data_IF_031370284440
#
_entry.id   IF_031370284440
#
_cell.length_a   1.000
_cell.length_b   1.000
_cell.length_c   1.000
_cell.angle_alpha   90.00
_cell.angle_beta   90.00
_cell.angle_gamma   90.00
#
_symmetry.space_group_name_H-M   'P 1'
#
loop_
_entity.id
_entity.type
_entity.pdbx_description
1 polymer ?
#
# COMPACT_ATOMS: atom_id res chain seq x y z
N UNK A 1 46.42 -35.19 -3.90
CA UNK A 1 45.05 -35.79 -3.77
C UNK A 1 44.57 -35.55 -2.29
N UNK A 2 43.68 -34.81 -1.92
CA UNK A 2 42.10 -34.21 -3.02
C UNK A 2 42.06 -32.69 -2.54
N UNK A 3 41.98 -31.98 -3.32
CA UNK A 3 41.89 -30.47 -3.09
C UNK A 3 40.36 -30.17 -2.35
N UNK A 4 40.44 -29.68 -1.44
CA UNK A 4 38.62 -28.76 -0.51
C UNK A 4 38.29 -28.15 -1.46
N UNK A 5 37.20 -27.77 -2.49
CA UNK A 5 36.94 -26.50 -2.75
C UNK A 5 35.53 -26.86 -1.52
N UNK A 6 35.56 -25.65 -0.68
CA UNK A 6 34.64 -25.42 0.26
C UNK A 6 33.52 -24.61 -0.57
N UNK A 7 32.45 -25.00 -1.04
CA UNK A 7 31.34 -24.29 -1.60
C UNK A 7 31.02 -22.90 -0.60
N UNK A 8 31.75 -21.70 -1.21
CA UNK A 8 31.57 -20.60 -0.30
C UNK A 8 29.82 -20.65 -0.44
N UNK A 9 29.11 -20.39 0.59
CA UNK A 9 27.95 -20.61 0.70
C UNK A 9 27.45 -19.01 0.69
N UNK A 10 26.27 -19.28 -0.24
CA UNK A 10 25.63 -17.98 -0.77
C UNK A 10 25.78 -16.63 -0.77
N UNK A 11 25.98 -15.67 -1.30
CA UNK A 11 25.71 -14.67 -2.13
C UNK A 11 24.76 -13.84 -1.14
N UNK A 12 24.32 -13.28 0.23
CA UNK A 12 23.18 -12.77 0.78
C UNK A 12 22.37 -11.75 0.01
N UNK A 13 21.24 -12.40 -0.32
CA UNK A 13 20.66 -11.66 -1.34
C UNK A 13 20.24 -9.90 -0.20
N UNK A 14 21.11 -8.86 -0.84
CA UNK A 14 20.24 -7.48 -0.34
C UNK A 14 18.92 -7.12 -0.93
N UNK A 15 18.03 -7.08 0.53
CA UNK A 15 16.74 -6.90 0.20
C UNK A 15 16.21 -5.69 -0.41
N UNK A 16 17.00 -4.61 -0.76
CA UNK A 16 16.52 -3.29 -1.19
C UNK A 16 16.95 -2.27 -2.52
N UNK A 17 17.50 -2.89 -3.29
CA UNK A 17 18.32 -2.46 -4.42
C UNK A 17 18.01 -2.81 -5.56
N UNK A 18 17.34 -2.34 -6.66
CA UNK A 18 17.53 -2.63 -7.98
C UNK A 18 16.19 -3.78 -8.24
N UNK A 19 16.50 -5.08 -9.07
CA UNK A 19 15.80 -6.12 -8.82
C UNK A 19 15.34 -6.87 -8.00
N UNK A 20 16.61 -6.68 -7.00
CA UNK A 20 15.79 -7.45 -5.63
C UNK A 20 14.47 -6.74 -4.63
N UNK A 21 14.34 -5.46 -4.67
CA UNK A 21 13.35 -5.09 -4.72
C UNK A 21 11.96 -5.15 -4.98
N UNK A 22 11.82 -5.60 -6.55
CA UNK A 22 10.69 -6.01 -7.28
C UNK A 22 10.69 -7.97 -6.56
N UNK A 23 11.91 -8.90 -6.31
CA UNK A 23 12.06 -9.95 -5.92
C UNK A 23 10.96 -9.94 -4.69
N UNK A 24 11.32 -9.07 -3.85
CA UNK A 24 11.05 -9.28 -2.00
C UNK A 24 9.65 -8.35 -1.79
N UNK A 25 9.36 -7.69 -2.78
CA UNK A 25 8.42 -6.93 -2.70
C UNK A 25 6.64 -7.89 -2.87
N UNK A 26 7.09 -8.45 -4.13
CA UNK A 26 6.54 -9.19 -4.87
C UNK A 26 5.99 -10.52 -4.04
N UNK A 27 6.74 -10.96 -3.79
CA UNK A 27 7.02 -12.45 -3.16
C UNK A 27 6.05 -12.15 -1.95
N UNK A 28 6.27 -10.57 -1.20
CA UNK A 28 5.41 -10.55 0.17
C UNK A 28 3.96 -10.08 -0.26
N UNK A 29 3.43 -9.38 -1.33
CA UNK A 29 2.34 -9.24 -1.73
C UNK A 29 1.40 -10.71 -2.11
N UNK A 30 2.85 -11.88 -2.74
CA UNK A 30 2.18 -12.99 -2.87
C UNK A 30 1.66 -13.76 -1.35
N UNK A 31 2.68 -13.65 -0.50
CA UNK A 31 1.71 -13.85 0.59
C UNK A 31 0.77 -13.60 1.02
N UNK A 32 0.54 -12.39 1.07
CA UNK A 32 -0.30 -11.36 1.35
C UNK A 32 -1.72 -11.94 1.12
N UNK A 33 -1.91 -11.82 -0.40
CA UNK A 33 -2.71 -12.55 -1.49
C UNK A 33 -3.22 -14.03 -1.14
N UNK A 34 -2.31 -14.68 -0.85
CA UNK A 34 -2.61 -16.27 -0.58
C UNK A 34 -3.33 -16.47 1.04
N UNK A 35 -2.65 -15.48 1.80
CA UNK A 35 -3.01 -14.96 3.21
C UNK A 35 -5.01 -14.87 3.26
N UNK A 36 -4.78 -14.03 2.55
CA UNK A 36 -6.36 -13.03 2.11
C UNK A 36 -7.33 -13.89 1.20
N UNK A 37 -6.70 -14.81 0.38
CA UNK A 37 -7.94 -16.22 -0.32
C UNK A 37 -7.90 -17.01 0.63
N UNK A 38 -6.94 -17.51 1.20
CA UNK A 38 -6.99 -18.76 2.63
C UNK A 38 -8.43 -18.43 3.59
N UNK A 39 -7.91 -17.27 3.96
CA UNK A 39 -9.07 -16.70 5.14
C UNK A 39 -10.65 -16.49 4.95
N UNK A 40 -10.78 -16.22 3.37
CA UNK A 40 -12.31 -16.13 2.70
C UNK A 40 -12.45 -17.15 2.45
N UNK A 41 -11.99 -18.29 2.60
CA UNK A 41 -11.92 -20.06 2.21
C UNK A 41 -12.40 -20.14 3.38
N UNK A 42 -12.14 -20.12 4.49
CA UNK A 42 -12.40 -20.36 5.45
C UNK A 42 -14.00 -19.75 6.37
N UNK A 43 -14.20 -18.15 5.84
CA UNK A 43 -15.58 -17.99 6.18
C UNK A 43 -15.38 -16.43 5.76
N UNK A 44 -16.04 -15.74 5.61
CA UNK A 44 -16.23 -14.30 5.36
C UNK A 44 -16.52 -13.59 6.22
N UNK A 45 -15.53 -12.71 6.50
CA UNK A 45 -16.13 -11.41 8.34
C UNK A 45 -16.82 -10.28 8.00
N UNK A 46 -17.27 -9.88 8.84
CA UNK A 46 -18.13 -8.61 8.20
C UNK A 46 -17.25 -7.63 7.98
N UNK A 47 -15.83 -7.27 7.55
CA UNK A 47 -15.14 -6.36 7.49
C UNK A 47 -13.51 -7.41 7.45
N UNK A 48 -13.17 -6.95 5.77
CA UNK A 48 -11.79 -7.78 5.41
C UNK A 48 -11.02 -6.53 4.97
N UNK A 49 -10.00 -6.04 5.63
CA UNK A 49 -8.44 -5.15 4.75
C UNK A 49 -7.82 -6.10 3.93
N UNK A 50 -7.75 -5.63 2.48
CA UNK A 50 -6.27 -6.32 1.89
C UNK A 50 -5.02 -5.32 1.83
N UNK A 51 -4.12 -5.19 1.65
CA UNK A 51 -2.80 -4.11 1.56
C UNK A 51 -1.86 -4.92 -0.03
N UNK A 52 -2.21 -4.45 -0.74
CA UNK A 52 -1.14 -4.59 -2.32
C UNK A 52 0.17 -3.95 -1.66
N UNK A 53 1.30 -4.47 -1.34
CA UNK A 53 2.06 -3.34 -0.95
C UNK A 53 3.46 -3.46 -2.14
N UNK A 54 3.06 -4.04 -3.24
CA UNK A 54 4.23 -4.05 -4.51
C UNK A 54 4.44 -3.04 -4.98
N UNK A 55 3.31 -2.19 -5.62
CA UNK A 55 2.82 -0.67 -6.46
C UNK A 55 3.99 -0.25 -6.25
N UNK A 56 4.07 0.82 -4.69
CA UNK A 56 5.17 1.84 -4.23
C UNK A 56 6.64 1.38 -4.59
N UNK A 57 7.45 0.17 -3.59
CA UNK A 57 8.61 0.32 -3.93
C UNK A 57 9.18 -0.03 -5.29
N UNK A 58 8.17 -1.04 -6.32
CA UNK A 58 8.31 -0.58 -8.00
C UNK A 58 8.05 0.51 -8.40
N UNK A 59 7.31 1.17 -7.87
CA UNK A 59 7.37 2.56 -8.60
C UNK A 59 8.34 3.76 -8.14
N UNK A 60 8.57 3.48 -6.87
CA UNK A 60 9.71 4.31 -6.79
C UNK A 60 11.66 3.60 -7.73
N UNK A 61 11.50 2.27 -7.88
CA UNK A 61 12.29 2.05 -7.96
C UNK A 61 12.68 1.90 -9.83
N UNK A 62 11.58 1.69 -10.07
CA UNK A 62 11.58 1.62 -11.70
C UNK A 62 11.17 2.62 -12.83
N UNK A 63 10.13 3.16 -11.83
CA UNK A 63 9.51 4.89 -13.04
C UNK A 63 10.29 5.05 -14.14
N UNK A 64 11.71 5.45 -13.85
CA UNK A 64 12.39 5.75 -15.51
C UNK A 64 12.83 4.87 -16.56
N UNK A 65 12.08 3.47 -16.08
CA UNK A 65 11.92 2.66 -17.04
C UNK A 65 10.55 2.72 -17.68
N UNK A 66 9.77 2.59 -16.97
CA UNK A 66 8.91 2.93 -17.43
C UNK A 66 8.04 4.10 -18.69
N UNK A 67 8.80 5.13 -17.85
CA UNK A 67 8.63 6.54 -18.63
C UNK A 67 9.83 7.15 -19.15
N UNK A 68 11.05 6.76 -19.76
CA UNK A 68 12.33 6.87 -19.51
C UNK A 68 12.54 7.77 -20.39
N UNK A 69 11.54 8.66 -21.53
CA UNK A 69 11.42 9.76 -21.87
C UNK A 69 11.38 10.90 -20.65
N UNK A 70 11.45 11.17 -19.73
CA UNK A 70 11.01 11.89 -18.70
C UNK A 70 12.68 11.64 -17.74
N UNK A 71 13.86 11.32 -18.40
CA UNK A 71 14.86 10.88 -17.83
C UNK A 71 15.79 11.41 -18.26
N UNK A 72 17.04 11.99 -18.07
CA UNK A 72 18.02 11.65 -18.80
C UNK A 72 19.03 10.49 -18.81
N UNK A 73 19.30 10.37 -19.60
CA UNK A 73 20.50 9.08 -19.35
C UNK A 73 20.36 7.95 -19.30
N UNK A 74 18.42 6.91 -19.54
CA UNK A 74 17.99 5.82 -19.13
C UNK A 74 18.69 4.97 -20.71
N UNK A 75 19.49 3.69 -19.96
CA UNK A 75 19.34 3.03 -20.97
C UNK A 75 18.24 2.51 -21.68
N UNK A 76 18.32 2.30 -23.11
CA UNK A 76 17.13 2.02 -23.97
C UNK A 76 16.99 0.62 -23.77
N UNK A 77 17.92 -0.25 -23.49
CA UNK A 77 17.82 -1.93 -23.44
C UNK A 77 17.34 -2.35 -22.10
N UNK A 78 17.48 -1.16 -21.18
CA UNK A 78 17.23 -1.95 -19.53
C UNK A 78 15.49 -1.34 -19.39
N UNK A 79 15.46 -0.18 -20.12
CA UNK A 79 13.86 0.51 -20.40
C UNK A 79 12.83 -0.48 -20.99
N UNK A 80 13.46 -0.95 -22.84
CA UNK A 80 12.51 -2.66 -22.96
C UNK A 80 12.68 -3.55 -21.90
N UNK A 81 13.09 -3.69 -21.12
CA UNK A 81 13.52 -4.95 -20.40
C UNK A 81 12.52 -4.94 -18.93
N UNK A 82 12.21 -3.57 -18.99
CA UNK A 82 11.79 -3.57 -17.23
C UNK A 82 10.77 -2.52 -17.18
N UNK A 83 10.99 -1.46 -18.36
CA UNK A 83 9.67 -0.55 -18.17
C UNK A 83 7.76 -1.34 -18.03
N UNK A 84 8.47 -2.92 -18.45
CA UNK A 84 6.32 -3.50 -18.30
C UNK A 84 6.68 -3.39 -16.46
N UNK A 85 7.41 -3.46 -15.84
CA UNK A 85 7.35 -4.01 -14.08
C UNK A 85 6.00 -3.52 -13.71
N UNK A 86 6.50 -1.84 -14.00
CA UNK A 86 4.94 -0.80 -13.37
C UNK A 86 3.91 -1.47 -13.87
N UNK A 87 3.38 -1.19 -15.23
CA UNK A 87 2.11 -2.33 -15.83
C UNK A 87 2.07 -3.33 -14.89
N UNK A 88 3.21 -4.31 -15.08
CA UNK A 88 2.59 -5.92 -15.17
C UNK A 88 2.07 -6.02 -13.97
N UNK A 89 2.50 -5.11 -12.53
CA UNK A 89 1.74 -4.93 -11.30
C UNK A 89 0.51 -4.60 -11.02
N UNK A 90 0.33 -3.68 -11.84
CA UNK A 90 -1.62 -3.01 -12.38
C UNK A 90 -2.44 -4.65 -12.51
N UNK A 91 -1.97 -5.18 -13.65
CA UNK A 91 -2.72 -6.38 -14.00
C UNK A 91 -2.75 -7.16 -13.25
N UNK A 92 -1.82 -7.32 -12.70
CA UNK A 92 -1.69 -9.09 -11.52
C UNK A 92 -2.34 -8.35 -10.45
N UNK A 93 -2.88 -6.95 -9.87
CA UNK A 93 -3.89 -6.56 -8.88
C UNK A 93 -4.53 -6.99 -9.34
N UNK A 94 -5.10 -6.53 -10.88
CA UNK A 94 -6.89 -6.55 -11.48
C UNK A 94 -7.26 -8.07 -11.51
N UNK A 95 -6.23 -9.15 -11.86
CA UNK A 95 -6.22 -10.48 -11.35
C UNK A 95 -6.24 -11.17 -10.40
N UNK A 96 -5.61 -10.53 -9.21
CA UNK A 96 -6.16 -10.86 -7.95
C UNK A 96 -7.37 -10.22 -7.75
N UNK A 97 -7.89 -9.38 -7.79
CA UNK A 97 -9.27 -9.04 -7.76
C UNK A 97 -10.49 -10.10 -7.88
N UNK A 98 -9.75 -10.21 -9.15
CA UNK A 98 -10.87 -11.11 -9.94
C UNK A 98 -11.33 -12.29 -8.82
N UNK A 99 -10.04 -12.90 -8.23
CA UNK A 99 -9.80 -14.17 -7.65
C UNK A 99 -10.70 -13.71 -6.43
N UNK A 100 -10.79 -12.39 -5.75
CA UNK A 100 -11.38 -11.85 -4.58
C UNK A 100 -12.99 -11.84 -4.72
N UNK A 101 -13.56 -11.51 -5.98
CA UNK A 101 -14.58 -11.08 -6.60
C UNK A 101 -15.39 -12.66 -6.61
N UNK A 102 -14.66 -13.50 -6.64
CA UNK A 102 -15.31 -14.90 -7.15
C UNK A 102 -15.73 -15.55 -5.73
N UNK A 103 -14.87 -14.88 -4.07
CA UNK A 103 -15.27 -15.89 -2.87
C UNK A 103 -16.04 -14.70 -2.34
N UNK A 104 -16.21 -13.64 -2.60
CA UNK A 104 -17.68 -13.09 -1.83
C UNK A 104 -18.62 -13.32 -2.61
N UNK A 105 -19.22 -12.79 -1.20
CA UNK A 105 -21.10 -12.96 -1.24
C UNK A 105 -21.61 -11.26 -1.90
N UNK A 106 -22.75 -11.87 -2.85
CA UNK A 106 -23.54 -11.10 -3.52
C UNK A 106 -23.53 -9.87 -2.80
N UNK A 107 -23.93 -9.63 -1.47
CA UNK A 107 -24.29 -8.34 -1.01
C UNK A 107 -22.97 -7.95 -0.22
N UNK A 108 -22.01 -8.39 -0.64
CA UNK A 108 -20.44 -7.61 -0.30
C UNK A 108 -20.53 -6.05 -1.05
N UNK A 109 -19.55 -5.36 -0.27
CA UNK A 109 -19.47 -3.89 -0.44
C UNK A 109 -18.09 -3.96 -0.81
N UNK A 110 -17.26 -3.97 -1.82
CA UNK A 110 -16.14 -3.37 -2.12
C UNK A 110 -15.30 -2.53 -2.50
N UNK A 111 -14.53 -1.70 -1.74
CA UNK A 111 -13.81 -1.08 -2.03
C UNK A 111 -12.30 -0.84 -2.31
N UNK A 112 -11.93 0.05 -3.45
CA UNK A 112 -10.72 -0.35 -3.49
C UNK A 112 -10.09 1.39 -3.30
N UNK A 113 -9.00 1.50 -2.32
CA UNK A 113 -8.77 2.91 -1.93
C UNK A 113 -7.03 2.79 -2.41
N UNK A 114 -6.71 4.07 -2.46
CA UNK A 114 -4.89 4.08 -2.52
C UNK A 114 -4.91 5.26 -1.67
N UNK A 115 -3.61 5.34 -0.69
CA UNK A 115 -3.40 6.27 0.41
C UNK A 115 -2.97 7.56 -0.61
N UNK A 116 -1.94 7.32 -1.44
CA UNK A 116 -1.15 7.93 -2.40
C UNK A 116 -1.58 7.55 -4.03
N UNK A 117 -1.34 8.56 -5.07
CA UNK A 117 -0.69 8.20 -6.61
C UNK A 117 0.54 8.19 -6.53
N UNK A 118 1.47 7.85 -7.61
CA UNK A 118 2.57 8.15 -8.27
C UNK A 118 3.42 8.68 -9.51
N UNK A 119 4.04 9.59 -9.80
CA UNK A 119 4.77 10.22 -10.97
C UNK A 119 6.37 10.36 -11.05
N UNK A 120 6.60 10.65 -11.87
CA UNK A 120 8.03 10.54 -12.37
C UNK A 120 9.16 11.59 -11.14
N UNK A 121 9.92 11.40 -10.81
CA UNK A 121 10.50 12.62 -10.49
C UNK A 121 11.58 13.23 -10.69
N UNK A 122 11.95 12.67 -12.38
CA UNK A 122 12.75 13.44 -13.24
C UNK A 122 14.12 13.07 -12.66
N UNK A 123 14.29 12.35 -11.69
CA UNK A 123 15.53 11.65 -11.09
C UNK A 123 15.94 11.09 -11.31
N UNK A 124 17.14 10.33 -11.70
CA UNK A 124 17.34 8.86 -11.98
C UNK A 124 17.86 8.62 -10.49
N UNK A 125 17.69 7.32 -9.83
CA UNK A 125 18.56 6.98 -8.45
C UNK A 125 20.45 7.39 -8.74
N UNK A 126 20.56 8.13 -7.66
CA UNK A 126 22.01 8.38 -7.43
C UNK A 126 22.92 7.12 -6.62
N UNK A 127 24.12 6.59 -7.52
CA UNK A 127 24.86 5.88 -6.97
C UNK A 127 25.41 6.53 -5.97
N UNK A 128 25.08 6.66 -4.16
CA UNK A 128 25.88 7.47 -3.19
C UNK A 128 27.16 6.39 -2.59
N UNK A 129 27.68 7.34 -1.85
CA UNK A 129 29.15 6.84 -1.57
C UNK A 129 29.08 5.62 -0.47
N UNK A 130 29.46 5.04 -0.47
CA UNK A 130 29.52 3.98 1.14
C UNK A 130 30.04 4.65 2.16
N UNK A 131 30.49 6.12 2.68
CA UNK A 131 30.66 6.72 3.56
C UNK A 131 30.02 7.34 3.76
N UNK A 132 28.62 7.64 3.55
CA UNK A 132 27.54 8.56 3.93
C UNK A 132 26.83 8.12 4.80
N UNK A 133 26.64 6.68 5.09
CA UNK A 133 25.88 5.96 5.72
C UNK A 133 25.53 5.01 7.14
N UNK A 134 24.98 5.12 8.01
CA UNK A 134 24.76 4.10 9.17
C UNK A 134 25.44 2.95 8.87
N UNK A 135 25.40 2.24 9.72
CA UNK A 135 26.68 0.90 9.83
C UNK A 135 26.14 -0.29 9.30
N UNK A 136 24.75 -0.45 9.57
CA UNK A 136 24.35 -1.85 8.76
C UNK A 136 23.99 -1.76 7.37
N UNK A 137 23.99 -0.63 6.57
CA UNK A 137 23.88 -0.34 5.44
C UNK A 137 25.65 0.24 4.46
N UNK A 138 26.43 0.34 5.14
CA UNK A 138 28.10 0.74 4.63
C UNK A 138 28.34 -0.14 4.27
N UNK A 139 28.11 -1.58 5.02
CA UNK A 139 28.69 -3.55 4.58
C UNK A 139 28.21 -3.74 3.23
N UNK A 140 27.00 -2.89 2.86
CA UNK A 140 25.97 -3.08 1.69
C UNK A 140 26.68 -2.63 0.53
N UNK A 141 27.17 -0.79 1.08
CA UNK A 141 28.11 -0.15 -0.51
C UNK A 141 29.73 -0.61 -0.77
N UNK A 142 30.09 -0.88 0.13
CA UNK A 142 31.39 -1.07 0.64
C UNK A 142 32.01 -2.19 -0.79
N UNK A 143 31.01 -3.44 -0.98
CA UNK A 143 30.56 -3.85 -2.15
C UNK A 143 30.64 -3.37 -3.80
N UNK A 144 29.75 -2.45 -3.55
CA UNK A 144 29.80 -0.98 -4.56
C UNK A 144 28.65 -1.71 -5.66
N UNK A 145 27.27 -1.28 -4.91
CA UNK A 145 26.46 -2.16 -5.03
C UNK A 145 24.97 -1.72 -4.84
N UNK A 146 24.51 -0.29 -5.08
CA UNK A 146 23.92 0.65 -3.81
C UNK A 146 23.56 2.07 -4.78
N UNK A 147 22.66 1.87 -6.03
CA UNK A 147 21.56 3.10 -6.14
C UNK A 147 20.81 3.32 -5.25
N UNK A 148 20.50 4.65 -4.88
CA UNK A 148 20.43 4.90 -3.80
C UNK A 148 19.34 6.33 -4.33
N UNK A 149 17.78 6.26 -4.03
CA UNK A 149 16.86 7.38 -4.73
C UNK A 149 15.90 6.60 -5.60
N UNK A 150 14.74 7.77 -5.90
CA UNK A 150 13.49 6.97 -6.25
C UNK A 150 12.98 7.62 -6.99
N UNK A 151 13.05 7.07 -8.61
CA UNK A 151 13.05 7.39 -9.70
C UNK A 151 11.49 8.02 -9.99
N UNK A 152 10.20 7.03 -8.83
CA UNK A 152 9.01 7.14 -9.22
C UNK A 152 9.02 8.24 -7.60
N UNK A 153 8.24 9.41 -7.78
CA UNK A 153 7.90 10.02 -6.67
C UNK A 153 6.41 9.82 -5.69
N UNK A 154 5.95 10.39 -4.96
CA UNK A 154 4.70 10.06 -4.88
C UNK A 154 3.71 10.83 -4.68
N UNK A 155 3.11 10.89 -5.77
CA UNK A 155 1.66 11.83 -6.02
C UNK A 155 0.42 12.03 -4.99
N UNK A 156 0.35 13.12 -5.48
CA UNK A 156 -1.36 13.09 -3.91
C UNK A 156 -2.31 12.40 -4.34
N UNK A 157 -2.72 12.29 -5.79
CA UNK A 157 -3.96 11.78 -6.15
C UNK A 157 -3.82 10.50 -6.03
N UNK A 158 -4.74 9.64 -5.09
CA UNK A 158 -4.88 8.54 -4.99
C UNK A 158 -5.69 7.57 -5.86
N UNK A 159 -6.65 6.52 -5.56
CA UNK A 159 -7.65 6.29 -6.39
C UNK A 159 -8.99 5.81 -5.02
N UNK A 160 -10.14 5.82 -5.38
CA UNK A 160 -10.76 5.07 -4.52
C UNK A 160 -12.38 4.50 -5.47
N UNK A 161 -12.69 3.28 -5.82
CA UNK A 161 -13.86 3.09 -6.32
C UNK A 161 -14.70 2.05 -4.95
N UNK A 162 -15.97 2.21 -5.37
CA UNK A 162 -16.95 1.34 -4.96
C UNK A 162 -17.70 0.94 -5.28
N UNK A 163 -18.18 -0.27 -5.34
CA UNK A 163 -18.72 -1.18 -5.93
C UNK A 163 -19.74 -2.28 -4.89
N UNK A 164 -21.04 -2.58 -5.57
CA UNK A 164 -21.82 -3.72 -4.87
C UNK A 164 -22.75 -3.08 -3.88
N UNK A 165 -23.22 -3.78 -3.21
CA UNK A 165 -24.66 -3.61 -2.27
C UNK A 165 -24.89 -2.39 -2.52
N UNK A 166 -24.94 -1.34 -1.35
CA UNK A 166 -26.20 0.09 -1.70
C UNK A 166 -25.29 0.90 -2.46
N UNK A 167 -24.39 0.90 -3.17
CA UNK A 167 -23.54 1.76 -3.49
C UNK A 167 -23.55 2.11 -5.41
N UNK A 168 -24.01 3.47 -5.20
CA UNK A 168 -24.89 3.67 -6.92
C UNK A 168 -24.10 3.65 -7.52
N UNK A 169 -24.35 3.58 -8.76
CA UNK A 169 -23.23 3.41 -10.58
C UNK A 169 -23.13 5.03 -11.01
N UNK A 170 -22.05 4.74 -11.35
CA UNK A 170 -21.70 6.08 -12.36
C UNK A 170 -21.61 7.15 -11.79
N UNK A 171 -21.61 6.95 -10.28
CA UNK A 171 -21.00 8.33 -9.66
C UNK A 171 -19.38 8.96 -9.95
N UNK A 172 -19.01 9.69 -9.91
CA UNK A 172 -17.74 10.61 -9.71
C UNK A 172 -17.57 11.16 -8.40
N UNK A 173 -16.77 11.08 -7.92
CA UNK A 173 -16.16 11.87 -6.63
C UNK A 173 -15.14 12.51 -6.42
N UNK A 174 -14.46 13.15 -6.07
CA UNK A 174 -13.60 13.87 -5.27
C UNK A 174 -13.56 13.14 -3.50
N UNK A 175 -12.72 12.53 -3.47
CA UNK A 175 -12.80 12.27 -1.32
C UNK A 175 -11.22 12.46 -1.01
N UNK A 176 -11.28 12.73 0.17
CA UNK A 176 -10.00 12.56 0.68
C UNK A 176 -10.26 11.22 1.37
N UNK A 177 -8.53 10.75 1.51
CA UNK A 177 -8.70 9.47 2.64
C UNK A 177 -9.55 9.42 3.98
N UNK A 178 -9.42 10.57 4.79
CA UNK A 178 -10.04 10.93 5.60
C UNK A 178 -11.76 10.60 5.81
N UNK A 179 -12.13 10.38 4.52
CA UNK A 179 -13.75 10.42 4.04
C UNK A 179 -13.95 8.34 4.24
N UNK A 180 -12.50 7.47 4.12
CA UNK A 180 -12.86 5.93 3.82
C UNK A 180 -13.17 5.25 5.31
N UNK A 181 -12.76 5.80 6.34
CA UNK A 181 -13.64 5.50 7.40
C UNK A 181 -14.48 5.63 7.68
N UNK A 182 -15.28 7.02 7.73
CA UNK A 182 -16.53 7.34 8.60
C UNK A 182 -17.77 6.78 7.34
N UNK A 183 -17.08 6.51 5.64
CA UNK A 183 -17.96 5.92 4.81
C UNK A 183 -17.99 4.31 5.49
N UNK A 184 -17.18 3.49 5.87
CA UNK A 184 -16.66 2.08 6.06
C UNK A 184 -18.05 2.11 7.24
N UNK A 185 -17.70 2.86 8.50
CA UNK A 185 -18.94 2.77 9.46
C UNK A 185 -19.86 2.83 9.15
N UNK A 186 -20.74 4.24 8.25
CA UNK A 186 -21.82 4.85 8.10
C UNK A 186 -22.90 3.00 7.21
N UNK A 187 -21.41 2.55 6.34
CA UNK A 187 -22.02 1.21 5.80
C UNK A 187 -22.35 0.01 6.54
N UNK A 188 -21.63 0.09 7.51
CA UNK A 188 -21.85 -1.13 8.83
C UNK A 188 -22.92 -0.94 9.35
N UNK A 189 -23.70 0.65 9.30
CA UNK A 189 -24.57 0.23 10.49
C UNK A 189 -23.61 1.17 11.67
N UNK A 190 -22.41 1.01 12.08
CA UNK A 190 -21.83 1.84 12.80
C UNK A 190 -21.84 3.31 13.55
N UNK A 191 -21.89 3.85 14.25
CA UNK A 191 -21.64 5.49 14.54
C UNK A 191 -20.67 6.08 14.00
N UNK A 192 -20.85 6.76 13.53
CA UNK A 192 -19.57 8.28 12.96
C UNK A 192 -19.17 8.68 13.91
N UNK A 193 -17.78 8.65 13.94
CA UNK A 193 -17.25 9.74 15.37
C UNK A 193 -17.32 11.59 14.97
N UNK A 194 -17.67 12.13 15.77
CA UNK A 194 -17.77 13.67 15.35
C UNK A 194 -16.62 14.28 15.09
N UNK A 195 -15.20 13.95 16.07
CA UNK A 195 -14.16 14.05 16.03
C UNK A 195 -12.70 13.50 14.62
N UNK A 196 -13.73 12.81 14.32
CA UNK A 196 -13.02 12.19 12.40
C UNK A 196 -13.02 13.35 11.87
N UNK A 197 -11.71 13.80 10.87
CA UNK A 197 -11.72 14.68 9.92
C UNK A 197 -12.54 14.61 8.73
N UNK A 198 -12.65 13.38 8.19
CA UNK A 198 -13.47 13.36 6.97
C UNK A 198 -14.88 13.02 7.06
N UNK A 199 -15.99 12.85 6.14
CA UNK A 199 -17.36 12.78 6.13
C UNK A 199 -17.77 11.24 5.50
N UNK A 200 -18.98 11.29 5.69
CA UNK A 200 -19.44 10.05 5.14
C UNK A 200 -19.70 10.15 3.62
N UNK A 201 -19.30 9.61 2.97
CA UNK A 201 -19.59 9.85 1.38
C UNK A 201 -20.91 9.65 0.89
N UNK A 202 -21.57 10.14 1.28
CA UNK A 202 -23.32 10.14 1.24
C UNK A 202 -23.81 9.88 -0.16
N UNK A 203 -23.00 10.73 -1.10
CA UNK A 203 -23.11 10.83 -2.88
C UNK A 203 -23.08 9.39 -3.23
N UNK A 204 -22.43 8.68 -2.68
CA UNK A 204 -21.80 7.11 -3.19
C UNK A 204 -23.05 6.09 -2.76
N UNK A 205 -23.70 6.25 -2.22
CA UNK A 205 -24.89 5.41 -1.34
C UNK A 205 -26.21 5.55 -1.65
N UNK A 206 -26.67 4.40 -2.25
CA UNK A 206 -28.56 4.72 -2.43
C UNK A 206 -28.93 5.73 -1.01
N UNK A 207 -30.08 6.83 -1.87
CA UNK A 207 -30.51 7.52 -0.68
C UNK A 207 -31.74 6.64 0.51
N UNK A 208 -32.46 5.46 -0.51
CA UNK A 208 -33.20 4.71 0.06
C UNK A 208 -32.59 3.56 1.35
N UNK A 209 -31.46 3.32 1.20
CA UNK A 209 -30.59 2.53 1.98
C UNK A 209 -30.55 3.24 3.52
N UNK A 210 -30.14 4.85 2.98
CA UNK A 210 -29.72 5.91 4.16
C UNK A 210 -31.08 6.59 4.57
N UNK A 211 -32.03 6.16 4.18
CA UNK A 211 -33.54 6.37 5.08
C UNK A 211 -33.44 4.72 5.72
N UNK A 212 -33.54 4.16 5.19
CA UNK A 212 -33.62 2.91 6.34
C UNK A 212 -32.54 3.03 7.21
N UNK A 213 -31.37 2.46 7.37
CA UNK A 213 -29.97 2.68 8.07
C UNK A 213 -29.91 4.36 8.09
N UNK A 214 -29.78 5.16 9.10
CA UNK A 214 -29.74 6.62 9.15
C UNK A 214 -28.35 6.48 10.00
N UNK A 215 -27.58 7.26 9.31
CA UNK A 215 -25.88 7.40 9.81
C UNK A 215 -26.31 7.99 11.60
N UNK A 216 -25.75 7.43 11.96
CA UNK A 216 -25.33 7.60 13.46
C UNK A 216 -24.59 8.20 14.40
N UNK A 217 -24.20 9.09 14.88
CA UNK A 217 -23.07 9.86 15.45
C UNK A 217 -22.56 9.43 16.93
N UNK A 218 -21.17 9.43 17.19
CA UNK A 218 -20.90 9.88 18.73
C UNK A 218 -19.58 10.93 18.89
N UNK A 219 -19.67 11.00 19.89
CA UNK A 219 -18.75 12.66 20.22
C UNK A 219 -17.08 11.47 19.91
N UNK A 220 -17.01 10.64 20.05
CA UNK A 220 -15.42 10.09 20.09
C UNK A 220 -15.45 8.23 19.88
N UNK A 221 -14.51 7.74 19.50
CA UNK A 221 -14.65 6.36 19.92
C UNK A 221 -13.66 6.32 21.08
N UNK A 222 -12.82 7.09 21.29
CA UNK A 222 -11.78 7.47 22.38
C UNK A 222 -12.44 6.92 24.05
N UNK A 223 -13.71 7.76 24.14
CA UNK A 223 -14.75 8.18 24.79
C UNK A 223 -15.33 6.69 25.48
N UNK A 224 -15.24 5.74 24.43
CA UNK A 224 -15.54 3.94 24.31
C UNK A 224 -14.66 3.19 24.66
N UNK A 225 -13.29 3.54 23.95
CA UNK A 225 -11.57 3.00 24.11
C UNK A 225 -11.43 3.46 25.80
N UNK A 226 -11.43 4.64 26.32
CA UNK A 226 -10.84 4.49 27.65
C UNK A 226 -11.63 4.15 28.43
N UNK A 227 -13.06 3.88 28.50
CA UNK A 227 -13.44 3.24 29.39
C UNK A 227 -13.23 1.53 29.37
N UNK A 228 -13.00 1.00 27.84
CA UNK A 228 -12.44 -0.30 27.93
C UNK A 228 -11.43 -0.89 28.67
N UNK A 229 -10.34 0.42 28.43
CA UNK A 229 -8.70 0.35 28.49
C UNK A 229 -8.31 0.52 30.12
N UNK A 230 -9.75 0.36 31.11
CA UNK A 230 -9.50 0.22 32.43
C UNK A 230 -9.06 -0.37 32.87
N UNK A 231 -8.51 -2.03 32.33
CA UNK A 231 -7.85 -3.03 32.32
C UNK A 231 -6.70 -3.71 32.32
N UNK A 232 -5.84 -2.56 30.98
CA UNK A 232 -4.90 -2.88 30.73
C UNK A 232 -3.86 -1.94 29.84
N UNK A 233 -2.60 -1.43 30.30
CA UNK A 233 -2.08 -0.93 30.41
C UNK A 233 -1.19 -0.96 29.16
N UNK A 234 -0.70 -0.21 27.89
CA UNK A 234 0.30 -0.69 26.97
C UNK A 234 0.18 0.61 26.03
N UNK A 235 0.32 1.77 26.03
CA UNK A 235 0.46 2.89 24.74
C UNK A 235 1.93 2.50 24.24
N UNK A 236 1.87 2.17 23.22
CA UNK A 236 2.58 2.31 22.14
C UNK A 236 3.14 3.72 21.66
N UNK A 237 4.58 4.06 21.99
CA UNK A 237 4.59 5.45 21.76
C UNK A 237 4.62 6.35 20.93
N UNK A 238 3.40 7.11 20.70
CA UNK A 238 3.11 7.80 19.68
C UNK A 238 4.01 8.51 19.12
N UNK A 239 4.91 9.44 19.44
CA UNK A 239 6.23 9.78 18.74
C UNK A 239 7.11 8.27 17.99
N UNK A 240 7.44 7.06 17.96
CA UNK A 240 7.79 6.26 17.53
C UNK A 240 6.91 6.31 16.22
N UNK A 241 5.78 6.38 16.47
CA UNK A 241 4.29 5.72 15.22
C UNK A 241 4.81 7.24 14.02
N UNK A 242 5.16 8.37 14.54
CA UNK A 242 5.22 9.53 14.14
C UNK A 242 6.36 9.90 13.41
N UNK A 243 7.73 9.47 13.72
CA UNK A 243 8.93 8.96 13.22
C UNK A 243 8.98 8.19 12.39
N UNK A 244 8.25 6.64 12.69
CA UNK A 244 8.26 6.11 11.56
C UNK A 244 7.49 6.44 9.87
N UNK A 245 6.06 7.38 10.19
CA UNK A 245 5.36 7.70 9.47
C UNK A 245 5.85 9.00 8.14
N UNK A 246 6.91 9.57 9.09
CA UNK A 246 7.94 11.00 8.90
C UNK A 246 8.93 10.21 7.50
N UNK A 247 9.54 9.27 8.33
CA UNK A 247 10.80 8.31 7.47
C UNK A 247 10.07 7.33 6.73
N UNK A 248 8.98 7.56 6.68
CA UNK A 248 8.04 6.75 5.00
C UNK A 248 7.53 7.52 4.75
N UNK A 249 7.64 8.83 4.57
CA UNK A 249 7.06 9.83 4.01
C UNK A 249 5.75 10.20 3.86
N UNK A 250 5.05 9.88 4.83
CA UNK A 250 3.45 9.84 5.11
C UNK A 250 3.74 11.60 5.86
N UNK A 251 4.48 11.74 6.76
CA UNK A 251 4.16 13.35 7.22
C UNK A 251 5.62 13.84 7.10
N UNK A 252 5.07 15.09 6.79
CA UNK A 252 6.34 16.46 6.49
C UNK A 252 6.75 17.21 7.83
#
# INVERSE_FOLDING_TARGET
RIGGEGISCSRKTHSRHGLSVFKFSYCEQRSYENISLYLLDKGQPDLTGVFLISNDPISHTFWHFYEPDKFENVNPQDAKRLGQLIPNIYIHNDQFLEKLLQKLDSDTIVMIVSDHGFEASGELPKDISAEEFDGLRAEAVEKGVVAIGQSGQHSIDGVIIAYGGPIRKGIKINASIFDVTPTVLALMGLPVGKDMKGRVLEEIIDPEFLAQYPIQTITSYEDLIGKARGSSSGRANEQEIIDKLRALGYIN
#
